data_IF_279546940982
#
_entry.id   IF_279546940982
#
_cell.length_a   1.000
_cell.length_b   1.000
_cell.length_c   1.000
_cell.angle_alpha   90.00
_cell.angle_beta   90.00
_cell.angle_gamma   90.00
#
_symmetry.space_group_name_H-M   'P 1'
#
loop_
_entity.id
_entity.type
_entity.pdbx_description
1 polymer ?
#
# COMPACT_ATOMS: atom_id res chain seq x y z
N UNK A 1 24.36 9.82 -9.33
CA UNK A 1 22.90 9.34 -8.75
C UNK A 1 23.29 10.67 -7.68
N UNK A 2 23.35 12.09 -7.86
CA UNK A 2 23.52 13.09 -6.48
C UNK A 2 22.84 12.91 -5.19
N UNK A 3 23.47 13.41 -4.34
CA UNK A 3 22.84 13.35 -2.82
C UNK A 3 21.61 13.95 -2.64
N UNK A 4 21.40 15.04 -3.45
CA UNK A 4 20.02 15.90 -3.39
C UNK A 4 19.04 14.94 -3.84
N UNK A 5 19.00 14.45 -4.56
CA UNK A 5 17.72 13.38 -5.22
C UNK A 5 17.46 12.40 -4.08
N UNK A 6 18.42 12.05 -3.42
CA UNK A 6 18.06 11.03 -2.01
C UNK A 6 17.80 11.74 -0.61
N UNK A 7 17.77 12.95 -0.93
CA UNK A 7 17.26 13.83 0.48
C UNK A 7 16.05 14.04 0.01
N UNK A 8 15.61 14.91 -0.76
CA UNK A 8 13.86 14.85 -1.79
C UNK A 8 13.54 13.83 -1.05
N UNK A 9 13.62 12.63 -1.67
CA UNK A 9 12.80 11.12 -1.87
C UNK A 9 13.00 10.92 -0.34
N UNK A 10 13.71 11.10 0.87
CA UNK A 10 13.19 10.15 1.87
C UNK A 10 12.42 11.40 2.56
N UNK A 11 12.31 12.64 2.21
CA UNK A 11 11.41 13.86 2.96
C UNK A 11 9.91 13.93 2.19
N UNK A 12 9.26 13.61 1.00
CA UNK A 12 8.47 13.25 0.41
C UNK A 12 8.00 11.91 0.91
N UNK A 13 8.98 10.75 1.51
CA UNK A 13 8.55 9.31 1.55
C UNK A 13 8.05 9.54 2.98
N UNK A 14 8.46 10.55 4.21
CA UNK A 14 7.62 10.71 5.16
C UNK A 14 6.74 11.26 5.02
N UNK A 15 5.97 12.09 4.63
CA UNK A 15 5.26 12.86 4.20
C UNK A 15 3.82 12.17 4.08
N UNK A 16 4.61 10.70 2.91
CA UNK A 16 3.11 10.02 2.27
C UNK A 16 2.61 9.10 3.91
N UNK A 17 3.54 8.89 4.31
CA UNK A 17 3.66 8.01 5.53
C UNK A 17 3.52 8.50 6.37
N UNK A 18 3.25 9.81 6.96
CA UNK A 18 2.70 10.48 7.67
C UNK A 18 1.25 10.58 7.60
N UNK A 19 0.63 10.45 6.34
CA UNK A 19 -0.58 11.14 5.99
C UNK A 19 -1.32 8.95 5.69
N UNK A 20 -0.71 7.78 5.53
CA UNK A 20 -1.13 6.43 5.47
C UNK A 20 -1.68 6.40 7.10
N UNK A 21 -0.32 6.53 8.30
CA UNK A 21 -0.79 6.75 9.40
C UNK A 21 -1.28 7.92 9.98
N UNK A 22 -1.92 8.98 9.74
CA UNK A 22 -3.14 9.81 10.14
C UNK A 22 -4.23 9.29 9.41
N UNK A 23 -4.26 8.70 8.45
CA UNK A 23 -5.60 8.60 7.61
C UNK A 23 -6.01 7.03 8.33
N UNK A 24 -5.22 6.23 9.67
CA UNK A 24 -5.35 4.92 10.04
C UNK A 24 -5.76 5.57 11.22
N UNK A 25 -5.03 5.91 11.88
CA UNK A 25 -5.40 6.94 13.25
C UNK A 25 -7.06 7.81 13.26
N UNK A 26 -7.33 8.45 11.97
CA UNK A 26 -8.99 8.94 12.06
C UNK A 26 -9.95 8.26 11.26
N UNK A 27 -9.36 6.75 10.86
CA UNK A 27 -10.14 5.94 11.14
C UNK A 27 -10.84 6.06 9.56
N UNK A 28 -10.09 6.59 8.94
CA UNK A 28 -10.24 7.18 7.43
C UNK A 28 -10.13 5.71 6.44
N UNK A 29 -8.63 4.97 6.98
CA UNK A 29 -8.53 3.62 6.31
C UNK A 29 -9.20 2.62 7.73
N UNK A 30 -9.25 1.29 6.62
CA UNK A 30 -9.54 0.93 8.28
C UNK A 30 -7.83 -0.25 7.84
N UNK A 31 -7.56 -0.15 9.26
CA UNK A 31 -6.27 -1.00 9.46
C UNK A 31 -6.21 -2.78 9.31
N UNK A 32 -5.78 -3.40 8.88
CA UNK A 32 -6.37 -5.22 8.78
C UNK A 32 -4.67 -5.83 9.38
N UNK A 33 -4.49 -6.44 10.13
CA UNK A 33 -3.20 -7.62 10.03
C UNK A 33 -2.94 -7.97 8.75
N UNK A 34 -2.02 -8.34 8.00
CA UNK A 34 -1.40 -8.78 6.64
C UNK A 34 -1.36 -10.79 7.51
N UNK A 35 -1.07 -10.90 8.63
CA UNK A 35 -0.78 -12.18 9.05
C UNK A 35 -2.71 -12.59 9.25
N UNK A 36 -3.12 -12.02 9.66
CA UNK A 36 -4.58 -12.90 9.27
C UNK A 36 -5.49 -13.49 8.26
N UNK A 37 -4.96 -13.28 7.30
CA UNK A 37 -5.08 -13.37 5.69
C UNK A 37 -4.55 -14.86 5.32
N UNK A 38 -5.12 -15.52 5.10
CA UNK A 38 -4.97 -16.96 4.77
C UNK A 38 -4.68 -17.53 3.50
N UNK A 39 -4.18 -18.23 3.02
CA UNK A 39 -4.33 -19.41 1.83
C UNK A 39 -4.54 -18.61 0.90
N UNK A 40 -2.81 -17.73 0.92
CA UNK A 40 -2.38 -16.71 -0.19
C UNK A 40 -2.22 -17.26 -1.69
N UNK A 41 -2.78 -17.03 -2.89
CA UNK A 41 -2.46 -17.30 -4.07
C UNK A 41 -2.41 -16.62 -5.34
N UNK A 42 -1.62 -16.46 -5.69
CA UNK A 42 -1.60 -14.91 -6.75
C UNK A 42 -2.29 -15.78 -7.66
N UNK A 43 -2.66 -14.57 -8.06
CA UNK A 43 -3.88 -14.78 -9.36
C UNK A 43 -3.02 -14.12 -10.52
N UNK A 44 -2.15 -12.63 -10.25
CA UNK A 44 -1.60 -12.33 -11.41
C UNK A 44 -0.23 -11.11 -11.39
N UNK A 45 0.71 -11.29 -11.34
CA UNK A 45 1.31 -9.60 -11.63
C UNK A 45 2.19 -9.19 -12.85
N UNK A 46 2.58 -7.96 -12.66
CA UNK A 46 2.70 -6.75 -13.46
C UNK A 46 3.18 -5.64 -12.89
N UNK A 47 3.29 -4.79 -14.07
CA UNK A 47 3.87 -3.46 -13.55
C UNK A 47 2.91 -2.65 -12.62
N UNK A 48 1.93 -2.77 -12.30
CA UNK A 48 1.07 -2.30 -11.33
C UNK A 48 1.67 -2.77 -9.77
N UNK A 49 2.30 -3.49 -10.01
CA UNK A 49 2.08 -4.91 -8.72
C UNK A 49 1.08 -6.12 -8.95
N UNK A 50 1.49 -7.12 -7.36
CA UNK A 50 0.51 -7.99 -7.77
C UNK A 50 -0.56 -8.36 -7.01
N UNK A 51 -1.33 -9.21 -7.66
CA UNK A 51 -2.53 -9.82 -6.73
C UNK A 51 -2.79 -10.90 -6.50
N UNK A 52 -3.20 -11.14 -5.12
CA UNK A 52 -2.96 -12.11 -4.63
C UNK A 52 -4.55 -12.58 -4.36
N UNK A 53 -5.17 -13.60 -4.42
CA UNK A 53 -6.19 -14.52 -3.76
C UNK A 53 -5.84 -14.84 -2.21
N UNK A 54 -6.56 -14.02 -1.22
CA UNK A 54 -6.84 -14.65 0.38
C UNK A 54 -8.19 -14.94 0.81
N UNK A 55 -7.90 -15.58 1.57
CA UNK A 55 -9.21 -15.84 2.69
C UNK A 55 -8.98 -15.09 3.71
N UNK A 56 -9.68 -14.55 4.09
CA UNK A 56 -10.11 -13.75 5.17
C UNK A 56 -11.56 -13.90 6.11
N UNK A 57 -11.12 -14.12 7.35
CA UNK A 57 -12.88 -14.89 8.25
C UNK A 57 -12.96 -15.81 6.99
N UNK A 58 -14.33 -15.67 7.07
CA UNK A 58 -15.43 -16.62 6.36
C UNK A 58 -15.76 -15.86 5.10
N UNK A 59 -15.13 -14.86 4.51
CA UNK A 59 -14.79 -14.39 3.24
C UNK A 59 -13.66 -14.67 2.00
N UNK A 60 -13.73 -14.09 1.01
CA UNK A 60 -12.59 -14.61 -0.09
C UNK A 60 -11.90 -12.92 -0.06
N UNK A 61 -11.00 -12.57 -0.56
CA UNK A 61 -10.50 -10.64 -0.67
C UNK A 61 -9.38 -10.89 -1.73
N UNK A 62 -9.48 -10.33 -2.48
CA UNK A 62 -8.17 -10.01 -3.44
C UNK A 62 -6.91 -8.94 -2.87
N UNK A 63 -5.92 -9.26 -2.63
CA UNK A 63 -5.06 -8.30 -1.82
C UNK A 63 -4.00 -8.32 -3.19
N UNK A 64 -4.11 -6.57 -3.51
CA UNK A 64 -2.79 -6.34 -4.46
C UNK A 64 -2.00 -5.65 -3.48
N UNK A 65 -0.37 -6.15 -3.66
CA UNK A 65 0.65 -5.99 -3.00
C UNK A 65 1.67 -5.00 -4.62
N UNK A 66 2.42 -4.61 -3.78
CA UNK A 66 3.53 -3.21 -4.37
C UNK A 66 5.14 -3.73 -4.14
N UNK A 67 5.55 -3.21 -4.36
CA UNK A 67 7.52 -3.15 -3.97
C UNK A 67 7.47 -1.86 -2.98
N UNK A 68 8.17 -2.05 -2.12
CA UNK A 68 8.62 -1.21 -1.26
C UNK A 68 9.56 -0.09 -1.53
N UNK A 69 9.12 0.32 -2.24
CA UNK A 69 9.62 1.42 -2.71
C UNK A 69 9.21 3.17 -2.45
N UNK A 70 10.03 4.19 -3.28
CA UNK A 70 9.41 5.68 -2.97
C UNK A 70 8.17 5.79 -3.95
N UNK A 71 8.54 5.46 -5.72
CA UNK A 71 7.64 5.91 -6.01
C UNK A 71 6.40 5.10 -6.37
N UNK A 72 6.79 3.71 -5.63
CA UNK A 72 5.15 2.63 -5.65
C UNK A 72 4.14 3.44 -4.14
N UNK A 73 4.75 3.97 -3.58
CA UNK A 73 4.48 4.62 -2.43
C UNK A 73 3.27 5.56 -2.91
N UNK A 74 4.00 6.64 -3.25
CA UNK A 74 3.51 7.39 -3.93
C UNK A 74 1.94 7.37 -4.70
N UNK A 75 2.14 5.99 -5.95
CA UNK A 75 1.18 5.31 -6.51
C UNK A 75 0.09 5.05 -5.47
N UNK A 76 0.11 4.32 -4.24
CA UNK A 76 -0.51 3.55 -3.24
C UNK A 76 -1.24 4.90 -2.46
N UNK A 77 -0.71 6.15 -2.80
CA UNK A 77 -1.41 6.78 -1.52
C UNK A 77 -2.48 7.48 -2.62
N UNK A 78 -2.29 7.77 -4.06
CA UNK A 78 -3.22 8.39 -4.73
C UNK A 78 -3.99 7.28 -5.57
N UNK A 79 -3.93 5.95 -5.74
CA UNK A 79 -5.07 4.87 -5.72
C UNK A 79 -6.18 4.88 -4.48
N UNK A 80 -5.36 5.24 -3.55
CA UNK A 80 -6.36 5.39 -1.81
C UNK A 80 -7.14 6.27 -2.09
N UNK A 81 -6.45 7.79 -2.08
CA UNK A 81 -6.79 8.67 -2.50
C UNK A 81 -8.49 8.64 -3.49
N UNK A 82 -8.31 8.52 -4.36
CA UNK A 82 -8.76 8.66 -5.74
C UNK A 82 -10.50 7.36 -4.99
N UNK A 83 -10.26 5.99 -4.10
CA UNK A 83 -11.00 5.35 -3.88
C UNK A 83 -12.00 5.95 -2.80
N UNK A 84 -11.64 6.47 -1.84
CA UNK A 84 -12.42 7.33 -0.76
C UNK A 84 -12.81 8.74 -0.62
N UNK A 85 -12.49 9.24 -2.09
CA UNK A 85 -13.44 10.14 -2.39
C UNK A 85 -14.35 9.81 -3.52
#
# INVERSE_FOLDING_TARGET
MSKETKETELKESNIYIDWLEKSIDDEHINYYNYSEFKSLKLLGSGACGSVSRANWKNSLFALKSFSNDYETLKVVVNEVYYIIL
#
